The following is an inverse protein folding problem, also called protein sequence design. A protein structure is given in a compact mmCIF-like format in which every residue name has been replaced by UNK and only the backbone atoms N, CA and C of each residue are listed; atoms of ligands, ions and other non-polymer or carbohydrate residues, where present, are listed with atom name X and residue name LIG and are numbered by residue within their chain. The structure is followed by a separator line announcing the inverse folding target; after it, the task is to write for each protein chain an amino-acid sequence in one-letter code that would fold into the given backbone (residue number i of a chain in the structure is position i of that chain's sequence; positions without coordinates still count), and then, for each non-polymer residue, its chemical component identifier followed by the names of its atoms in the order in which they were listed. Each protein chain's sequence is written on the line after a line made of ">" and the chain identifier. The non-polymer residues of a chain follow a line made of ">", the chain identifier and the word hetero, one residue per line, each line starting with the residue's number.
data_IF_658920866539
#
_entry.id   IF_658920866539
#
_cell.length_a   1.000
_cell.length_b   1.000
_cell.length_c   1.000
_cell.angle_alpha   90.00
_cell.angle_beta   90.00
_cell.angle_gamma   90.00
#
_symmetry.space_group_name_H-M   'P 1'
#
loop_
_entity.id
_entity.type
_entity.pdbx_description
1 polymer ?
#
# COMPACT_ATOMS: atom_id res chain seq x y z
N UNK A 1 19.51 -3.62 -10.83
CA UNK A 1 19.24 -2.41 -10.19
C UNK A 1 18.99 -2.25 -8.81
N UNK A 2 19.01 -1.71 -8.18
CA UNK A 2 19.03 -1.89 -6.15
C UNK A 2 18.07 -0.77 -6.23
N UNK A 3 16.81 -1.18 -5.01
CA UNK A 3 16.42 -0.38 -4.53
C UNK A 3 16.80 0.35 -3.48
N UNK A 4 16.49 1.57 -2.77
CA UNK A 4 16.96 2.41 -2.14
C UNK A 4 16.00 2.57 -0.56
N UNK A 5 16.14 1.70 0.31
CA UNK A 5 14.96 1.82 1.36
C UNK A 5 16.02 2.59 2.60
N UNK A 6 15.06 3.57 2.90
CA UNK A 6 15.45 5.38 3.81
C UNK A 6 14.47 5.20 5.47
N UNK A 7 13.67 4.25 5.08
CA UNK A 7 12.82 4.33 6.63
C UNK A 7 13.18 2.92 7.17
N UNK A 8 13.63 3.24 8.43
CA UNK A 8 13.98 2.63 9.73
C UNK A 8 13.06 2.41 10.63
N UNK A 9 12.70 1.67 11.38
CA UNK A 9 12.10 2.10 12.48
C UNK A 9 12.40 0.72 13.70
N UNK A 10 12.48 1.32 14.96
CA UNK A 10 12.46 0.54 15.58
C UNK A 10 12.17 0.78 17.19
N UNK A 11 11.49 0.09 18.14
CA UNK A 11 11.10 0.19 19.54
C UNK A 11 11.56 -0.64 20.31
N UNK A 12 12.63 -0.58 21.29
CA UNK A 12 13.58 -1.37 21.81
C UNK A 12 14.34 -2.65 21.09
N UNK A 13 13.80 -3.68 21.75
CA UNK A 13 14.47 -4.51 21.07
C UNK A 13 13.68 -4.81 19.48
N UNK A 14 12.30 -4.48 19.00
CA UNK A 14 11.49 -5.28 18.41
C UNK A 14 12.36 -4.24 16.79
N UNK A 15 12.56 -4.40 16.04
CA UNK A 15 13.22 -3.52 14.56
C UNK A 15 12.24 -4.12 13.67
N UNK A 16 11.17 -3.12 12.42
CA UNK A 16 10.21 -3.25 11.34
C UNK A 16 11.38 -3.13 10.57
N UNK A 17 10.98 -4.28 9.61
CA UNK A 17 11.89 -4.13 8.28
C UNK A 17 12.20 -2.57 7.16
N UNK A 18 13.63 -2.45 7.06
CA UNK A 18 13.84 -1.18 6.25
C UNK A 18 12.64 -0.88 4.97
N UNK A 19 11.69 0.10 4.63
CA UNK A 19 11.13 0.25 3.56
C UNK A 19 11.23 2.18 2.64
N UNK A 20 10.93 1.81 1.97
CA UNK A 20 10.93 3.39 1.30
C UNK A 20 9.38 3.55 0.99
N UNK A 21 9.02 4.95 0.27
CA UNK A 21 7.65 5.77 0.07
C UNK A 21 6.82 4.55 -0.77
N UNK A 22 7.51 3.59 -2.04
CA UNK A 22 6.83 3.00 -3.06
C UNK A 22 6.00 1.90 -2.22
N UNK A 23 6.85 1.47 -1.00
CA UNK A 23 6.30 0.31 -0.38
C UNK A 23 5.53 0.78 0.42
N UNK A 24 5.01 2.06 1.15
CA UNK A 24 4.39 2.17 1.72
C UNK A 24 2.84 2.77 1.06
N UNK A 25 2.98 3.08 -0.10
CA UNK A 25 1.58 3.14 -1.37
C UNK A 25 1.35 1.94 -1.53
N UNK A 26 1.78 1.20 -1.85
CA UNK A 26 1.47 -0.30 -2.29
C UNK A 26 0.52 -0.77 -0.93
N UNK A 27 1.55 -0.88 0.52
CA UNK A 27 0.96 -1.15 1.25
C UNK A 27 -0.56 -0.67 1.93
N UNK A 28 -0.72 0.99 1.23
CA UNK A 28 -1.97 1.70 1.09
C UNK A 28 -2.84 1.41 0.75
N UNK A 29 -2.24 0.83 -0.56
CA UNK A 29 -3.04 1.21 -1.41
C UNK A 29 -3.78 -0.50 -1.84
N UNK A 30 -3.20 -1.07 -1.33
CA UNK A 30 -3.97 -2.60 -1.55
C UNK A 30 -4.46 -2.83 -0.21
N UNK A 31 -4.34 -2.19 1.13
CA UNK A 31 -4.94 -1.80 2.22
C UNK A 31 -6.32 -1.18 2.13
N UNK A 32 -6.67 -0.61 1.66
CA UNK A 32 -7.89 0.13 0.88
C UNK A 32 -8.48 -0.36 0.05
N UNK A 33 -8.14 -0.99 -0.44
CA UNK A 33 -8.78 -2.13 -1.98
C UNK A 33 -9.22 -3.22 -1.16
N UNK A 34 -8.46 -3.91 -0.29
CA UNK A 34 -9.25 -4.89 1.13
C UNK A 34 -10.17 -4.43 1.87
N UNK A 35 -10.21 -3.37 2.48
CA UNK A 35 -11.21 -2.29 3.06
C UNK A 35 -12.45 -1.95 2.50
N UNK A 36 -12.31 -1.67 1.02
CA UNK A 36 -13.54 -1.62 0.18
C UNK A 36 -14.06 -2.62 0.33
N UNK A 37 -13.57 -3.98 -0.15
CA UNK A 37 -14.13 -5.13 0.10
C UNK A 37 -15.22 -5.98 1.56
N UNK A 38 -14.53 -5.53 2.06
CA UNK A 38 -14.89 -5.36 3.23
C UNK A 38 -16.21 -4.97 4.04
N UNK A 39 -16.10 -3.34 3.45
CA UNK A 39 -17.10 -2.83 4.07
C UNK A 39 -18.39 -2.59 3.16
N UNK A 40 -18.06 -3.69 2.08
CA UNK A 40 -18.92 -3.79 0.64
C UNK A 40 -19.38 -2.81 -0.21
N UNK A 41 -18.25 -1.74 -0.42
CA UNK A 41 -18.15 -0.88 -1.32
C UNK A 41 -17.46 -1.42 -2.41
N UNK A 42 -18.17 -2.10 -3.78
CA UNK A 42 -17.82 -2.43 -4.83
C UNK A 42 -17.19 -0.96 -5.39
N UNK A 43 -15.61 -1.15 -6.15
CA UNK A 43 -15.30 -0.31 -6.74
C UNK A 43 -16.29 -0.16 -8.17
N UNK A 44 -16.84 1.10 -8.51
CA UNK A 44 -17.24 1.44 -9.49
C UNK A 44 -15.92 1.38 -10.53
N UNK A 45 -15.71 -0.04 -11.09
CA UNK A 45 -14.83 0.12 -12.48
C UNK A 45 -16.03 1.35 -13.65
N UNK A 46 -15.65 2.33 -13.33
CA UNK A 46 -16.17 2.93 -14.89
C UNK A 46 -15.32 2.43 -15.40
N UNK A 47 -15.69 1.45 -16.08
CA UNK A 47 -15.07 1.29 -17.81
C UNK A 47 -14.92 2.17 -18.15
N UNK A 48 -13.56 2.90 -18.85
CA UNK A 48 -13.14 4.00 -19.36
C UNK A 48 -14.25 3.65 -20.45
N UNK A 49 -15.20 4.78 -21.33
CA UNK A 49 -16.08 4.33 -22.34
C UNK A 49 -15.05 4.98 -22.92
N UNK A 50 -14.28 4.09 -23.82
CA UNK A 50 -13.62 3.69 -25.35
C UNK A 50 -15.25 4.33 -26.19
N UNK A 51 -15.53 5.25 -25.99
CA UNK A 51 -15.94 5.95 -26.92
C UNK A 51 -15.20 6.91 -28.31
#
# INVERSE_FOLDING_TARGET
>A
GYVIDFLDFHYGRWAWPAFNVADAAISVGVGWLVLSWIVGKSPEFKRAQIK
#
